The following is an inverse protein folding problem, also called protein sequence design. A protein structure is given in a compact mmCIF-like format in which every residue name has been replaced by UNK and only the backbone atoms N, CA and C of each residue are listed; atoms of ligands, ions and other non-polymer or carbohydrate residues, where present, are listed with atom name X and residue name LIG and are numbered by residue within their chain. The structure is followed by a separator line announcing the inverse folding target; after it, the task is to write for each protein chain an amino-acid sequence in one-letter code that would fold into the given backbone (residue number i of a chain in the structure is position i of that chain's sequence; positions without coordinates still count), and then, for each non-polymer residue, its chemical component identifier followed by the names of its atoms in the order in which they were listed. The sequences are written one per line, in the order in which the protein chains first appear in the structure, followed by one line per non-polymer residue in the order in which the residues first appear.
data_IF_247854922033
#
_entry.id   IF_247854922033
#
_cell.length_a   1.000
_cell.length_b   1.000
_cell.length_c   1.000
_cell.angle_alpha   90.00
_cell.angle_beta   90.00
_cell.angle_gamma   90.00
#
_symmetry.space_group_name_H-M   'P 1'
#
loop_
_entity.id
_entity.type
_entity.pdbx_description
1 polymer ?
#
# COMPACT_ATOMS: atom_id res chain seq x y z
N UNK A 1 2.31 -11.44 -14.37
CA UNK A 1 2.18 -10.40 -14.23
C UNK A 1 3.41 -9.87 -12.99
N UNK A 2 3.87 -8.71 -13.40
CA UNK A 2 4.56 -8.34 -12.75
C UNK A 2 5.10 -8.30 -10.79
N UNK A 3 4.19 -8.57 -10.33
CA UNK A 3 3.78 -8.75 -9.05
C UNK A 3 4.32 -10.34 -8.05
N UNK A 4 4.05 -10.84 -9.42
CA UNK A 4 3.82 -12.71 -8.94
C UNK A 4 5.11 -13.23 -8.58
N UNK A 5 4.98 -13.10 -7.26
CA UNK A 5 6.35 -14.11 -6.42
C UNK A 5 6.65 -13.82 -5.09
N UNK A 6 7.34 -14.48 -4.58
CA UNK A 6 7.47 -13.85 -3.08
C UNK A 6 8.04 -12.61 -2.84
N UNK A 7 7.61 -12.01 -2.02
CA UNK A 7 8.57 -10.68 -1.55
C UNK A 7 8.90 -10.40 -0.50
N UNK A 8 10.12 -10.00 0.14
CA UNK A 8 10.61 -9.73 1.59
C UNK A 8 10.91 -8.98 1.77
N UNK A 9 10.14 -8.13 2.91
CA UNK A 9 10.00 -6.80 3.59
C UNK A 9 11.60 -6.22 3.72
N UNK A 10 12.23 -5.34 3.26
CA UNK A 10 13.40 -4.98 3.63
C UNK A 10 13.67 -3.77 4.37
N UNK A 11 12.25 -2.29 4.22
CA UNK A 11 12.53 -1.94 4.80
C UNK A 11 10.83 -0.84 5.08
N UNK A 12 10.76 -0.05 6.09
CA UNK A 12 9.08 0.09 6.34
C UNK A 12 9.30 1.50 7.13
N UNK A 13 9.33 2.57 6.63
CA UNK A 13 9.10 3.72 6.79
C UNK A 13 7.96 4.27 7.12
N UNK A 14 7.75 5.57 7.99
CA UNK A 14 6.83 5.81 8.64
C UNK A 14 5.62 5.13 9.62
N UNK A 15 5.98 3.72 9.84
CA UNK A 15 5.18 2.51 9.93
C UNK A 15 4.71 2.95 11.88
N UNK A 16 5.35 2.86 12.62
CA UNK A 16 5.02 3.88 13.89
C UNK A 16 3.40 5.03 13.70
N UNK A 17 3.74 6.20 13.23
CA UNK A 17 3.08 7.24 12.86
C UNK A 17 1.36 6.66 12.19
N UNK A 18 1.69 5.32 11.02
CA UNK A 18 0.66 4.23 10.51
C UNK A 18 -0.30 3.78 11.27
N UNK A 19 0.82 3.46 12.18
CA UNK A 19 -0.11 2.19 12.95
C UNK A 19 -0.53 2.85 13.93
N UNK A 20 -0.51 4.07 15.00
CA UNK A 20 -1.20 4.88 15.23
C UNK A 20 -2.53 5.36 14.85
N UNK A 21 -2.40 5.49 13.65
CA UNK A 21 -3.50 6.09 12.77
C UNK A 21 -4.57 4.84 12.18
N UNK A 22 -3.97 3.77 11.91
CA UNK A 22 -4.20 2.45 11.48
C UNK A 22 -4.88 1.79 12.57
N UNK A 23 -4.67 1.90 13.80
CA UNK A 23 -5.02 1.26 15.10
C UNK A 23 -6.57 1.82 15.01
N UNK A 24 -7.11 2.38 14.09
CA UNK A 24 -8.96 2.85 14.10
C UNK A 24 -9.57 1.68 13.27
N UNK A 25 -9.86 0.44 13.52
CA UNK A 25 -10.38 -0.68 13.16
C UNK A 25 -10.66 -0.35 11.76
N UNK A 26 -11.44 0.72 11.15
CA UNK A 26 -11.89 0.65 10.09
C UNK A 26 -10.68 0.83 9.04
N UNK A 27 -9.97 1.80 9.38
CA UNK A 27 -8.69 1.50 7.86
C UNK A 27 -8.11 0.34 7.83
N UNK A 28 -7.88 -0.48 9.08
CA UNK A 28 -6.69 -1.65 9.02
C UNK A 28 -7.97 -2.66 8.18
N UNK A 29 -9.00 -3.20 8.21
CA UNK A 29 -10.27 -3.61 6.78
C UNK A 29 -10.04 -3.09 5.94
N UNK A 30 -9.84 -1.93 5.58
CA UNK A 30 -9.82 -1.35 4.16
C UNK A 30 -8.30 -1.47 3.79
N UNK A 31 -7.15 -1.67 4.28
CA UNK A 31 -6.18 -1.95 4.49
C UNK A 31 -5.68 -3.73 3.70
N UNK A 32 -6.75 -3.79 4.87
CA UNK A 32 -6.60 -5.85 4.24
C UNK A 32 -6.92 -6.24 3.19
N UNK A 33 -8.41 -5.69 2.79
CA UNK A 33 -9.03 -5.33 1.50
C UNK A 33 -8.63 -5.11 0.32
N UNK A 34 -7.86 -4.28 0.46
CA UNK A 34 -7.04 -3.02 -0.59
C UNK A 34 -5.90 -4.50 -1.06
N UNK A 35 -5.40 -5.03 0.26
CA UNK A 35 -4.04 -5.81 -0.28
C UNK A 35 -4.60 -7.28 -0.81
N UNK A 36 -5.94 -7.63 -0.36
CA UNK A 36 -6.53 -9.11 -1.10
C UNK A 36 -6.94 -9.43 -2.36
N UNK A 37 -7.53 -7.93 -2.67
CA UNK A 37 -8.40 -7.64 -3.92
C UNK A 37 -7.22 -7.18 -4.86
N UNK A 38 -6.22 -6.60 -4.68
CA UNK A 38 -4.81 -7.02 -5.34
C UNK A 38 -4.41 -7.69 -5.94
N UNK A 39 -4.19 -8.82 -4.98
CA UNK A 39 -4.06 -10.17 -5.32
C UNK A 39 -5.27 -10.71 -6.23
N UNK A 40 -6.00 -10.28 -6.07
CA UNK A 40 -7.25 -11.22 -6.54
C UNK A 40 -8.01 -10.57 -8.03
N UNK A 41 -7.41 -9.80 -8.68
CA UNK A 41 -7.71 -9.12 -10.00
C UNK A 41 -9.05 -8.41 -9.99
N UNK A 42 -9.60 -7.83 -8.88
CA UNK A 42 -10.85 -6.98 -9.33
C UNK A 42 -10.82 -5.79 -8.50
N UNK A 43 -10.48 -4.52 -8.31
CA UNK A 43 -10.05 -3.14 -8.17
C UNK A 43 -10.37 -2.64 -9.08
N UNK A 44 -10.95 -2.00 -9.45
CA UNK A 44 -11.04 -0.60 -10.29
C UNK A 44 -10.34 0.40 -10.21
N UNK A 45 -8.50 -0.33 -10.34
CA UNK A 45 -7.70 0.65 -10.01
C UNK A 45 -7.17 1.21 -11.78
N UNK A 46 -6.89 2.59 -12.06
CA UNK A 46 -6.50 2.95 -13.29
C UNK A 46 -4.88 1.83 -13.11
N UNK A 47 -5.03 1.06 -13.80
CA UNK A 47 -3.94 -0.14 -13.66
C UNK A 47 -2.82 1.28 -15.04
N UNK A 48 -2.41 2.04 -14.54
CA UNK A 48 -1.47 2.92 -15.34
C UNK A 48 -0.21 2.67 -15.80
N UNK A 49 0.68 1.66 -16.89
CA UNK A 49 2.17 1.87 -16.93
C UNK A 49 2.82 1.16 -15.56
N UNK A 50 2.08 0.08 -15.25
CA UNK A 50 2.19 -0.95 -14.34
C UNK A 50 2.44 -0.82 -12.90
N UNK A 51 1.74 0.52 -12.63
CA UNK A 51 1.43 1.02 -11.41
C UNK A 51 0.11 0.91 -10.84
N UNK A 52 -0.30 0.13 -9.54
CA UNK A 52 -1.52 0.38 -8.76
C UNK A 52 -1.61 1.04 -7.91
N UNK A 53 -2.61 1.73 -8.52
CA UNK A 53 -2.82 3.24 -7.60
C UNK A 53 -4.57 2.82 -7.08
N UNK A 54 -4.96 2.69 -5.37
CA UNK A 54 -6.05 2.86 -5.30
C UNK A 54 -6.18 4.05 -4.20
N UNK A 55 -7.12 4.77 -4.54
CA UNK A 55 -7.31 5.79 -3.83
C UNK A 55 -9.18 5.79 -3.33
N UNK A 56 -8.80 6.39 -2.07
CA UNK A 56 -10.49 6.33 -1.02
C UNK A 56 -10.26 7.63 -0.29
N UNK A 57 -11.22 8.04 -0.24
CA UNK A 57 -11.35 9.57 0.29
C UNK A 57 -10.53 9.82 1.95
N UNK A 58 -9.95 9.59 2.25
CA UNK A 58 -8.84 9.50 3.36
C UNK A 58 -7.74 8.48 3.42
N UNK A 59 -7.58 7.96 2.64
CA UNK A 59 -6.63 6.88 1.90
C UNK A 59 -6.10 6.29 0.58
N UNK A 60 -5.03 6.57 0.19
CA UNK A 60 -4.49 6.66 -0.76
C UNK A 60 -3.01 5.94 -0.58
N UNK A 61 -3.24 4.66 -1.61
CA UNK A 61 -2.31 3.54 -1.74
C UNK A 61 -1.56 3.34 -3.25
N UNK A 62 -0.50 3.28 -3.43
CA UNK A 62 0.10 3.44 -4.66
C UNK A 62 1.27 1.96 -4.56
N UNK A 63 1.12 1.24 -5.38
CA UNK A 63 2.09 0.10 -5.25
C UNK A 63 2.48 -0.08 -6.55
N UNK A 64 4.38 0.02 -6.49
CA UNK A 64 4.82 -0.15 -7.89
C UNK A 64 5.97 -0.87 -7.91
N UNK A 65 6.63 -1.49 -8.82
CA UNK A 65 7.55 -2.00 -9.01
C UNK A 65 8.34 -1.28 -9.24
N UNK A 66 9.64 -0.80 -9.08
CA UNK A 66 10.54 0.23 -8.99
C UNK A 66 12.45 -0.22 -9.09
N UNK A 67 12.79 -1.18 -10.05
CA UNK A 67 14.31 -1.27 -10.04
C UNK A 67 14.07 -2.82 -9.47
N UNK A 68 13.01 -3.85 -9.27
CA UNK A 68 13.06 -5.05 -9.08
C UNK A 68 12.32 -5.24 -7.81
N UNK A 69 12.36 -4.29 -6.94
CA UNK A 69 12.02 -4.10 -5.60
C UNK A 69 10.19 -3.35 -6.34
N UNK A 70 9.35 -4.03 -5.00
CA UNK A 70 7.78 -4.04 -4.76
C UNK A 70 8.04 -2.57 -3.91
N UNK A 71 7.57 -1.48 -4.17
CA UNK A 71 7.37 -0.22 -3.33
C UNK A 71 5.71 0.09 -3.10
N UNK A 72 5.53 -0.12 -2.19
CA UNK A 72 4.16 0.41 -1.65
C UNK A 72 4.20 1.65 -1.08
N UNK A 73 3.44 2.51 -1.00
CA UNK A 73 3.22 4.05 -0.72
C UNK A 73 1.50 4.19 0.18
N UNK A 74 1.40 4.37 1.25
CA UNK A 74 0.25 4.44 1.89
C UNK A 74 -0.03 5.54 2.54
N UNK A 75 -0.69 6.67 2.05
CA UNK A 75 -0.66 8.17 2.82
C UNK A 75 -2.08 7.95 3.07
N UNK A 76 -2.42 7.75 4.76
CA UNK A 76 -3.48 8.25 5.17
C UNK A 76 -3.68 9.76 5.82
N UNK A 77 -4.93 10.28 5.48
CA UNK A 77 -5.05 11.60 5.77
C UNK A 77 -5.80 11.79 7.35
N UNK A 78 -5.04 11.69 8.46
CA UNK A 78 -5.56 11.70 9.79
C UNK A 78 -5.83 12.68 10.48
N UNK A 79 -6.43 13.10 11.92
CA UNK A 79 -6.78 14.16 12.54
C UNK A 79 -5.25 14.73 13.06
N UNK A 80 -4.52 14.41 13.22
CA UNK A 80 -3.40 14.92 13.59
C UNK A 80 -2.04 15.62 11.87
N UNK A 81 -2.56 15.35 10.87
CA UNK A 81 -2.52 15.82 9.21
C UNK A 81 -2.47 14.42 8.77
N UNK A 82 -1.63 14.19 7.40
CA UNK A 82 -1.05 13.49 6.22
C UNK A 82 0.08 12.35 7.09
N UNK A 83 -0.23 11.64 6.86
CA UNK A 83 0.96 10.10 7.47
C UNK A 83 1.24 9.71 6.28
N UNK A 84 2.25 9.41 5.59
CA UNK A 84 2.70 8.41 4.43
C UNK A 84 4.02 7.49 4.87
N UNK A 85 3.15 6.47 4.59
CA UNK A 85 3.89 5.07 4.91
C UNK A 85 4.44 4.61 3.75
N UNK A 86 5.63 3.78 3.82
CA UNK A 86 6.36 3.41 2.18
C UNK A 86 6.93 2.37 2.97
N UNK A 87 6.26 1.03 2.45
CA UNK A 87 6.80 -0.27 2.43
C UNK A 87 7.83 -0.60 1.77
N UNK A 88 9.37 -1.26 1.23
CA UNK A 88 9.75 -1.52 0.66
C UNK A 88 10.04 -2.88 0.51
N UNK A 89 9.56 -3.66 -0.53
CA UNK A 89 9.98 -4.94 -0.46
C UNK A 89 10.56 -5.50 -1.60
N UNK A 90 11.42 -6.70 -1.67
CA UNK A 90 12.73 -6.97 -2.21
C UNK A 90 12.13 -8.80 -3.14
N UNK A 91 12.29 -8.95 -3.93
CA UNK A 91 11.63 -10.31 -4.64
C UNK A 91 12.40 -11.21 -4.45
N UNK A 92 12.41 -12.39 -3.78
CA UNK A 92 13.20 -13.96 -3.50
C UNK A 92 12.78 -14.56 -4.21
#
# INVERSE_FOLDING_TARGET
MAFNGKWETVSQDGYEEFCKLIGKLQLFKQLIFALLMAESHALKNKMYEGKLAISFPKYHHTSEISGGKLVETSTVTGASGPVVFVRTSKKI
#
